data_IF_499853543812
#
_entry.id   IF_499853543812
#
_cell.length_a   1.000
_cell.length_b   1.000
_cell.length_c   1.000
_cell.angle_alpha   90.00
_cell.angle_beta   90.00
_cell.angle_gamma   90.00
#
_symmetry.space_group_name_H-M   'P 1'
#
loop_
_entity.id
_entity.type
_entity.pdbx_description
1 polymer ?
#
# COMPACT_ATOMS: atom_id res chain seq x y z
N UNK A 1 37.15 -7.82 -9.70
CA UNK A 1 38.06 -6.65 -10.43
C UNK A 1 37.35 -5.36 -11.16
N UNK A 2 37.76 -4.05 -10.41
CA UNK A 2 36.90 -2.98 -11.04
C UNK A 2 37.49 -2.68 -11.78
N UNK A 3 36.78 -2.53 -13.07
CA UNK A 3 37.06 -1.98 -14.48
C UNK A 3 37.67 -0.58 -14.17
N UNK A 4 38.50 0.38 -14.64
CA UNK A 4 38.80 1.18 -14.90
C UNK A 4 38.40 1.92 -15.86
N UNK A 5 37.19 2.21 -16.37
CA UNK A 5 36.56 2.57 -17.17
C UNK A 5 36.29 4.25 -17.15
N UNK A 6 36.78 4.93 -17.97
CA UNK A 6 36.50 6.61 -18.07
C UNK A 6 35.05 6.77 -17.80
N UNK A 7 34.71 7.81 -16.44
CA UNK A 7 33.77 9.05 -16.61
C UNK A 7 32.60 9.20 -17.45
N UNK A 8 31.88 8.22 -18.33
CA UNK A 8 30.78 8.49 -19.12
C UNK A 8 29.85 9.54 -18.79
N UNK A 9 29.65 10.96 -18.85
CA UNK A 9 28.47 11.13 -18.75
C UNK A 9 27.21 11.43 -19.36
N UNK A 10 26.40 10.36 -19.15
CA UNK A 10 24.85 10.28 -20.15
C UNK A 10 23.87 11.09 -19.34
N UNK A 11 23.14 11.58 -20.76
CA UNK A 11 22.13 12.72 -20.66
C UNK A 11 21.04 12.32 -19.84
N UNK A 12 20.68 13.35 -19.39
CA UNK A 12 19.70 13.24 -18.21
C UNK A 12 18.11 12.89 -19.00
N UNK A 13 17.99 13.32 -19.98
CA UNK A 13 16.78 13.03 -20.89
C UNK A 13 17.05 11.64 -21.11
N UNK A 14 18.04 10.96 -21.70
CA UNK A 14 18.20 9.61 -22.36
C UNK A 14 17.82 8.68 -20.90
N UNK A 15 18.82 8.87 -19.82
CA UNK A 15 18.45 8.50 -18.39
C UNK A 15 16.94 8.39 -17.88
N UNK A 16 16.18 9.11 -18.31
CA UNK A 16 14.94 9.32 -17.81
C UNK A 16 14.23 8.11 -18.91
N UNK A 17 14.42 8.16 -19.85
CA UNK A 17 13.71 7.42 -21.42
C UNK A 17 13.73 5.99 -20.56
N UNK A 18 15.35 5.79 -20.30
CA UNK A 18 15.62 4.37 -20.44
C UNK A 18 14.94 3.70 -18.60
N UNK A 19 14.92 5.00 -17.98
CA UNK A 19 14.39 4.23 -16.45
C UNK A 19 12.90 4.07 -16.73
N UNK A 20 12.14 5.01 -17.88
CA UNK A 20 10.68 4.20 -18.04
C UNK A 20 10.74 3.17 -18.79
N UNK A 21 10.87 2.29 -19.92
CA UNK A 21 11.26 0.84 -19.96
C UNK A 21 11.19 0.54 -18.96
N UNK A 22 9.64 -0.39 -18.77
CA UNK A 22 9.11 -1.92 -18.17
C UNK A 22 9.76 -3.20 -18.26
N UNK A 23 9.82 -4.13 -17.49
CA UNK A 23 10.51 -5.28 -17.57
C UNK A 23 9.57 -5.97 -18.35
N UNK A 24 8.49 -6.09 -18.36
CA UNK A 24 7.54 -7.52 -19.31
C UNK A 24 7.71 -6.59 -20.95
N UNK A 25 7.79 -5.07 -21.04
CA UNK A 25 7.82 -5.03 -22.37
C UNK A 25 8.98 -5.39 -23.23
N UNK A 26 10.20 -4.72 -22.23
CA UNK A 26 12.24 -5.54 -22.68
C UNK A 26 12.00 -6.58 -22.64
N UNK A 27 11.38 -7.88 -22.38
CA UNK A 27 11.54 -9.16 -21.86
C UNK A 27 10.31 -9.85 -23.38
N UNK A 28 9.31 -8.96 -23.47
CA UNK A 28 8.70 -9.35 -25.01
C UNK A 28 9.13 -9.74 -25.98
N UNK A 29 9.63 -8.21 -26.11
CA UNK A 29 10.85 -7.47 -27.29
C UNK A 29 11.85 -8.49 -27.66
N UNK A 30 13.00 -8.49 -26.53
CA UNK A 30 13.93 -8.76 -26.78
C UNK A 30 14.32 -10.10 -26.12
N UNK A 31 14.13 -10.88 -24.97
CA UNK A 31 14.00 -12.02 -24.54
C UNK A 31 12.79 -12.47 -24.11
N UNK A 32 12.06 -12.66 -25.40
CA UNK A 32 10.60 -13.53 -25.43
C UNK A 32 10.49 -14.91 -24.45
N UNK A 33 11.99 -15.55 -25.21
CA UNK A 33 12.08 -17.20 -24.27
C UNK A 33 12.39 -17.46 -23.02
N UNK A 34 12.43 -15.98 -22.90
CA UNK A 34 12.65 -15.70 -20.72
C UNK A 34 11.36 -15.42 -20.57
N UNK A 35 10.92 -15.04 -21.19
CA UNK A 35 9.22 -14.51 -20.34
C UNK A 35 8.11 -16.20 -20.44
N UNK A 36 7.93 -16.48 -19.17
CA UNK A 36 6.70 -17.14 -19.03
C UNK A 36 5.51 -16.87 -18.39
N UNK A 37 4.41 -17.09 -18.79
CA UNK A 37 2.70 -16.50 -18.15
C UNK A 37 2.34 -17.83 -16.70
N UNK A 38 2.41 -16.97 -15.70
CA UNK A 38 2.27 -18.40 -14.59
C UNK A 38 1.00 -18.51 -14.56
N UNK A 39 0.73 -19.85 -14.44
CA UNK A 39 -0.52 -20.47 -15.28
C UNK A 39 -1.43 -20.25 -13.82
N UNK A 40 -2.61 -20.08 -14.41
CA UNK A 40 -3.87 -19.51 -13.29
C UNK A 40 -3.72 -18.28 -12.91
N UNK A 41 -3.20 -17.24 -13.60
CA UNK A 41 -3.44 -16.15 -13.26
C UNK A 41 -3.67 -15.17 -14.79
N UNK A 42 -4.42 -14.06 -14.51
CA UNK A 42 -4.57 -13.40 -15.68
C UNK A 42 -3.45 -12.76 -16.51
N UNK A 43 -2.66 -11.67 -15.60
CA UNK A 43 -1.91 -11.10 -15.95
C UNK A 43 -0.53 -11.10 -14.68
N UNK A 44 -0.04 -11.92 -14.93
CA UNK A 44 1.28 -12.28 -14.04
C UNK A 44 2.12 -13.30 -14.63
N UNK A 45 3.20 -12.72 -14.92
CA UNK A 45 4.58 -13.40 -15.62
C UNK A 45 5.77 -13.76 -14.93
N UNK A 46 6.69 -14.53 -14.94
CA UNK A 46 8.13 -14.40 -14.28
C UNK A 46 9.09 -14.91 -15.52
N UNK A 47 10.29 -14.65 -15.28
CA UNK A 47 11.16 -15.17 -15.94
C UNK A 47 11.37 -16.67 -16.27
N UNK A 48 11.84 -17.24 -16.93
CA UNK A 48 12.07 -18.64 -17.35
C UNK A 48 13.43 -19.46 -16.31
N UNK A 49 14.54 -18.04 -15.89
CA UNK A 49 15.34 -18.53 -15.51
C UNK A 49 15.25 -18.41 -13.90
N UNK A 50 14.06 -17.60 -13.24
CA UNK A 50 14.05 -17.86 -12.22
C UNK A 50 12.61 -17.21 -12.11
N UNK A 51 11.73 -18.39 -11.77
CA UNK A 51 10.27 -18.70 -11.49
C UNK A 51 9.58 -17.79 -10.43
N UNK A 52 10.98 -17.48 -9.42
CA UNK A 52 10.16 -16.70 -8.34
C UNK A 52 10.23 -15.31 -8.47
N UNK A 53 11.18 -14.88 -9.82
CA UNK A 53 10.62 -13.42 -10.17
C UNK A 53 9.88 -12.98 -10.86
N UNK A 54 8.18 -12.38 -10.52
CA UNK A 54 7.33 -12.29 -10.80
C UNK A 54 7.29 -10.68 -11.40
N UNK A 55 6.10 -10.60 -12.06
CA UNK A 55 6.16 -9.40 -13.25
C UNK A 55 4.61 -9.26 -13.04
N UNK A 56 4.37 -8.27 -12.34
CA UNK A 56 2.60 -7.57 -12.71
C UNK A 56 2.38 -6.10 -12.64
N UNK A 57 1.48 -5.80 -13.80
CA UNK A 57 1.18 -4.14 -13.43
C UNK A 57 2.76 -3.74 -13.48
N UNK A 58 3.33 -3.31 -14.60
CA UNK A 58 4.65 -2.60 -15.07
C UNK A 58 5.76 -2.28 -13.91
N UNK A 59 5.63 -3.31 -12.98
CA UNK A 59 6.93 -3.47 -11.49
C UNK A 59 7.02 -5.28 -11.84
N UNK A 60 8.18 -5.36 -11.43
CA UNK A 60 8.51 -7.08 -10.77
C UNK A 60 8.92 -7.29 -9.38
N UNK A 61 9.24 -8.88 -8.56
CA UNK A 61 9.64 -9.13 -7.71
C UNK A 61 10.07 -10.16 -7.70
N UNK A 62 11.16 -10.09 -6.77
CA UNK A 62 12.28 -11.36 -6.86
C UNK A 62 12.29 -11.15 -5.85
N UNK A 63 12.01 -13.01 -4.95
CA UNK A 63 11.09 -12.96 -3.78
C UNK A 63 12.83 -13.01 -2.85
N UNK A 64 13.95 -13.60 -3.26
CA UNK A 64 15.06 -13.82 -2.78
C UNK A 64 16.14 -12.39 -2.95
N UNK A 65 15.90 -11.47 -3.96
CA UNK A 65 17.27 -10.66 -3.85
C UNK A 65 16.51 -8.92 -4.01
N UNK A 66 15.28 -8.90 -3.77
CA UNK A 66 13.77 -7.23 -4.02
C UNK A 66 13.71 -7.08 -5.62
N UNK A 67 12.92 -6.42 -5.27
CA UNK A 67 12.56 -6.17 -6.71
C UNK A 67 12.58 -4.59 -7.56
N UNK A 68 11.91 -4.27 -8.81
CA UNK A 68 12.40 -3.42 -9.35
C UNK A 68 11.44 -2.84 -10.09
N UNK A 69 11.22 -1.56 -10.95
CA UNK A 69 10.39 -0.91 -11.33
C UNK A 69 10.62 -0.89 -13.30
N UNK A 70 12.11 -1.13 -13.28
CA UNK A 70 12.16 -0.83 -14.68
C UNK A 70 13.04 -2.18 -15.28
N UNK A 71 13.23 -2.08 -16.53
CA UNK A 71 14.05 -2.91 -17.30
C UNK A 71 15.19 -2.91 -16.54
N UNK A 72 15.95 -1.54 -16.73
CA UNK A 72 17.48 -0.84 -16.02
C UNK A 72 17.70 -1.62 -14.93
N UNK A 73 17.06 -1.52 -13.93
CA UNK A 73 16.91 -2.13 -12.65
C UNK A 73 17.09 -3.91 -12.62
N UNK A 74 15.99 -4.35 -13.72
CA UNK A 74 16.61 -6.00 -13.86
C UNK A 74 17.69 -6.14 -14.84
N UNK A 75 18.57 -5.36 -15.44
CA UNK A 75 19.66 -5.61 -16.22
C UNK A 75 20.91 -5.54 -14.79
N UNK A 76 20.68 -4.65 -14.15
CA UNK A 76 21.83 -4.44 -13.13
C UNK A 76 21.87 -5.17 -12.10
N UNK A 77 19.99 -5.90 -11.61
CA UNK A 77 19.82 -6.45 -10.20
C UNK A 77 20.31 -8.07 -10.44
N UNK A 78 19.54 -8.61 -11.47
CA UNK A 78 19.02 -9.65 -12.14
C UNK A 78 20.60 -10.39 -12.96
N UNK A 79 20.93 -9.35 -13.79
CA UNK A 79 21.71 -9.85 -15.13
C UNK A 79 23.07 -9.60 -14.53
N UNK A 80 23.59 -8.46 -13.44
CA UNK A 80 24.62 -8.04 -12.96
C UNK A 80 25.08 -7.03 -13.52
N UNK A 81 24.44 -6.67 -14.75
CA UNK A 81 25.11 -5.70 -15.44
C UNK A 81 25.98 -4.10 -14.72
N UNK A 82 26.69 -3.76 -15.02
CA UNK A 82 27.11 -2.20 -14.34
C UNK A 82 26.18 -1.34 -15.35
N UNK A 83 26.04 0.07 -14.14
CA UNK A 83 25.17 0.66 -14.45
C UNK A 83 24.82 1.44 -16.27
N UNK A 84 25.95 1.47 -16.69
CA UNK A 84 26.92 2.03 -17.55
C UNK A 84 26.17 0.85 -19.08
N UNK A 85 26.88 -0.22 -18.93
CA UNK A 85 26.19 -1.29 -19.99
C UNK A 85 24.80 -1.26 -19.67
N UNK A 86 24.01 -1.47 -19.16
CA UNK A 86 22.62 -1.39 -19.09
C UNK A 86 22.10 -0.43 -19.06
N UNK A 87 22.28 0.81 -19.18
CA UNK A 87 21.92 1.75 -20.47
C UNK A 87 22.32 1.98 -21.90
N UNK A 88 23.65 1.35 -22.06
CA UNK A 88 23.73 1.34 -23.94
C UNK A 88 22.92 0.19 -24.00
N UNK A 89 22.60 -0.94 -23.40
CA UNK A 89 21.65 -1.95 -23.68
C UNK A 89 20.33 -1.81 -24.21
N UNK A 90 20.29 -0.76 -23.00
CA UNK A 90 18.39 -0.25 -23.09
C UNK A 90 18.57 0.67 -24.13
N UNK A 91 19.74 1.30 -24.27
CA UNK A 91 19.19 2.58 -25.18
C UNK A 91 20.00 1.61 -27.11
N UNK A 92 20.70 1.01 -27.45
CA UNK A 92 20.96 0.50 -28.23
C UNK A 92 19.88 -0.70 -28.77
N UNK A 93 19.39 -1.06 -28.17
CA UNK A 93 17.66 -1.86 -28.00
C UNK A 93 16.55 -1.17 -28.56
N UNK A 94 16.56 -0.18 -27.47
CA UNK A 94 15.39 0.34 -27.64
C UNK A 94 14.99 1.58 -28.31
N UNK A 95 16.09 2.38 -29.21
CA UNK A 95 16.11 3.23 -30.05
C UNK A 95 15.29 3.06 -30.94
N UNK A 96 15.18 1.68 -32.04
CA UNK A 96 14.35 1.88 -33.46
C UNK A 96 12.89 2.20 -33.28
N UNK A 97 11.83 1.59 -32.36
CA UNK A 97 11.00 1.74 -32.17
C UNK A 97 9.95 1.62 -30.93
N UNK A 98 10.79 1.94 -29.85
CA UNK A 98 10.14 1.88 -28.35
C UNK A 98 9.13 3.32 -28.88
N UNK A 99 8.01 3.31 -28.51
CA UNK A 99 7.14 3.88 -28.46
C UNK A 99 6.69 4.34 -26.56
N UNK A 100 6.44 5.07 -25.62
CA UNK A 100 6.38 5.51 -24.24
C UNK A 100 5.22 4.01 -23.89
N UNK A 101 4.93 3.93 -23.03
CA UNK A 101 3.74 3.11 -22.71
C UNK A 101 2.70 4.44 -22.40
N UNK A 102 1.20 4.24 -22.97
CA UNK A 102 0.40 5.68 -22.77
C UNK A 102 0.66 5.69 -21.35
N UNK A 103 1.17 7.30 -20.96
CA UNK A 103 1.38 8.16 -19.72
C UNK A 103 -0.38 7.25 -18.77
N UNK A 104 0.12 6.92 -17.68
CA UNK A 104 -0.78 6.74 -16.57
C UNK A 104 -2.10 7.19 -16.44
N UNK A 105 -3.13 6.29 -17.09
CA UNK A 105 -4.20 7.20 -17.29
C UNK A 105 -4.34 7.88 -15.67
N UNK A 106 -4.19 9.29 -15.80
CA UNK A 106 -4.53 10.25 -14.63
C UNK A 106 -5.43 9.31 -13.84
N UNK A 107 -5.34 8.89 -12.86
CA UNK A 107 -6.40 7.81 -12.07
C UNK A 107 -7.62 9.03 -12.18
N UNK A 108 -8.75 8.40 -12.75
CA UNK A 108 -10.07 8.26 -12.86
C UNK A 108 -10.62 8.74 -10.83
N UNK A 109 -11.18 9.35 -10.55
CA UNK A 109 -11.48 9.70 -9.28
C UNK A 109 -11.88 7.85 -9.23
N UNK A 110 -11.33 6.75 -7.69
CA UNK A 110 -11.15 5.98 -7.88
C UNK A 110 -12.55 5.71 -7.19
N UNK A 111 -13.57 5.35 -7.77
CA UNK A 111 -15.14 4.89 -6.97
C UNK A 111 -14.62 4.15 -5.49
N UNK A 112 -15.47 4.20 -4.32
CA UNK A 112 -15.36 3.54 -3.10
C UNK A 112 -16.36 2.49 -3.25
N UNK A 113 -15.41 1.21 -3.85
CA UNK A 113 -16.69 -0.06 -3.54
C UNK A 113 -17.10 -0.49 -2.16
N UNK A 114 -17.68 -0.12 -1.26
CA UNK A 114 -17.99 -0.56 -0.05
C UNK A 114 -18.86 -2.16 -0.29
N UNK A 115 -18.15 -3.22 0.51
CA UNK A 115 -18.90 -4.20 0.76
C UNK A 115 -20.57 -3.96 1.11
N UNK A 116 -21.20 -4.72 0.63
CA UNK A 116 -22.36 -4.82 1.12
C UNK A 116 -22.71 -4.94 2.78
N UNK A 117 -23.65 -4.56 3.11
CA UNK A 117 -23.63 -4.58 4.84
C UNK A 117 -24.43 -6.12 5.38
N UNK A 118 -24.32 -6.27 5.98
CA UNK A 118 -24.86 -7.81 6.68
C UNK A 118 -26.83 -7.04 7.45
N UNK A 119 -27.57 -7.62 8.13
CA UNK A 119 -27.77 -7.32 8.71
C UNK A 119 -27.90 -6.52 9.76
N UNK A 120 -27.28 -7.48 10.35
CA UNK A 120 -26.64 -6.77 11.99
C UNK A 120 -25.21 -7.27 12.07
N UNK A 121 -24.59 -6.53 13.26
CA UNK A 121 -23.34 -6.27 13.03
C UNK A 121 -22.81 -7.13 14.37
N UNK A 122 -23.58 -8.70 14.96
CA UNK A 122 -23.13 -9.01 16.05
C UNK A 122 -22.04 -9.62 16.16
N UNK A 123 -21.53 -10.21 15.27
CA UNK A 123 -20.02 -11.04 14.74
C UNK A 123 -18.69 -10.09 14.89
N UNK A 124 -19.22 -8.99 14.62
CA UNK A 124 -18.15 -7.76 14.70
C UNK A 124 -18.16 -7.45 15.86
N UNK A 125 -19.31 -7.02 16.77
CA UNK A 125 -19.31 -6.67 18.12
C UNK A 125 -18.90 -7.95 19.09
N UNK A 126 -18.91 -9.28 19.32
CA UNK A 126 -18.16 -10.22 19.35
C UNK A 126 -16.95 -10.10 19.45
N UNK A 127 -16.35 -9.85 18.20
CA UNK A 127 -15.40 -10.23 17.89
C UNK A 127 -14.07 -8.93 18.58
N UNK A 128 -14.70 -7.92 18.30
CA UNK A 128 -14.08 -6.47 18.70
C UNK A 128 -14.18 -6.43 20.74
N UNK A 129 -14.94 -7.45 21.19
CA UNK A 129 -15.37 -6.74 22.30
C UNK A 129 -14.51 -8.60 22.74
N UNK A 130 -14.00 -9.70 22.18
CA UNK A 130 -13.12 -10.29 22.99
C UNK A 130 -11.67 -10.18 22.69
N UNK A 131 -11.59 -9.03 21.98
CA UNK A 131 -10.18 -8.24 21.22
C UNK A 131 -10.09 -7.48 22.65
N UNK A 132 -11.30 -7.07 23.27
CA UNK A 132 -10.89 -5.56 24.69
C UNK A 132 -11.76 -4.83 24.70
N UNK A 133 -11.88 -4.71 23.29
CA UNK A 133 -12.63 -3.39 22.71
C UNK A 133 -13.22 -3.35 23.85
N UNK A 134 -13.98 -1.41 24.01
CA UNK A 134 -15.41 -1.26 24.97
C UNK A 134 -16.59 -1.09 24.03
N UNK A 135 -17.41 -1.67 24.76
CA UNK A 135 -18.46 -2.36 24.01
C UNK A 135 -19.18 -1.24 23.63
N UNK A 136 -19.52 -0.12 24.43
CA UNK A 136 -20.07 1.14 24.71
C UNK A 136 -19.68 1.78 22.57
N UNK A 137 -17.91 1.62 22.85
CA UNK A 137 -17.16 2.49 21.51
C UNK A 137 -17.21 1.78 20.57
N UNK A 138 -17.34 0.52 20.44
CA UNK A 138 -18.02 -0.18 19.37
C UNK A 138 -19.32 -0.10 19.22
N UNK A 139 -20.27 0.44 20.08
CA UNK A 139 -21.65 0.63 19.63
C UNK A 139 -21.68 1.98 18.73
N UNK A 140 -21.55 2.92 19.30
CA UNK A 140 -20.94 3.81 19.15
C UNK A 140 -20.42 4.30 17.48
N UNK A 141 -19.58 3.42 17.26
CA UNK A 141 -18.96 3.83 15.91
C UNK A 141 -19.61 2.88 15.03
N UNK A 142 -20.34 2.07 15.82
CA UNK A 142 -21.75 1.42 14.44
C UNK A 142 -22.73 2.12 14.27
N UNK A 143 -23.29 3.26 15.25
CA UNK A 143 -24.26 4.41 15.06
C UNK A 143 -23.53 5.36 14.09
N UNK A 144 -22.57 5.64 14.14
CA UNK A 144 -22.03 6.88 13.17
C UNK A 144 -21.69 6.07 12.04
N UNK A 145 -21.95 5.06 11.93
CA UNK A 145 -22.07 4.33 10.39
C UNK A 145 -20.36 4.33 10.35
N UNK A 146 -19.40 4.15 11.11
CA UNK A 146 -17.90 4.25 10.78
C UNK A 146 -17.33 2.82 10.86
N UNK A 147 -18.49 2.16 11.20
CA UNK A 147 -17.93 0.59 12.00
C UNK A 147 -19.57 -0.16 11.29
N UNK A 148 -18.85 -1.31 10.54
CA UNK A 148 -20.41 -2.08 10.06
C UNK A 148 -19.80 -4.06 10.13
N UNK A 149 -20.44 -4.64 9.97
CA UNK A 149 -20.03 -6.30 9.41
C UNK A 149 -20.65 -6.42 7.81
N UNK A 150 -20.26 -6.81 7.01
CA UNK A 150 -20.19 -7.08 5.74
C UNK A 150 -20.71 -8.36 5.50
N UNK A 151 -21.66 -8.34 4.58
CA UNK A 151 -22.94 -8.98 4.23
C UNK A 151 -21.80 -10.90 3.94
N UNK A 152 -20.92 -10.52 3.27
CA UNK A 152 -20.27 -11.85 2.72
C UNK A 152 -19.05 -11.53 3.97
N UNK A 153 -19.13 -12.96 4.25
CA UNK A 153 -17.44 -13.19 5.29
C UNK A 153 -17.47 -12.64 6.85
N UNK A 154 -18.57 -11.98 6.84
CA UNK A 154 -18.97 -11.26 8.38
C UNK A 154 -17.42 -10.40 8.19
N UNK A 155 -16.88 -9.42 7.95
CA UNK A 155 -15.63 -9.08 7.87
C UNK A 155 -16.14 -7.61 8.79
N UNK A 156 -14.88 -7.25 9.75
CA UNK A 156 -15.54 -5.41 10.41
C UNK A 156 -14.91 -4.95 9.51
N UNK A 157 -15.50 -3.96 9.05
CA UNK A 157 -15.32 -3.05 7.83
C UNK A 157 -15.67 -1.40 8.39
N UNK A 158 -14.01 -0.73 8.54
CA UNK A 158 -13.71 -0.01 9.73
C UNK A 158 -13.87 0.98 8.61
N UNK A 159 -14.82 2.79 7.92
CA UNK A 159 -15.14 3.12 7.51
C UNK A 159 -14.36 4.79 7.81
N UNK A 160 -13.50 5.24 6.83
CA UNK A 160 -13.49 6.82 6.69
C UNK A 160 -13.79 7.34 5.97
N UNK A 161 -14.40 8.68 6.75
CA UNK A 161 -15.22 9.76 6.07
C UNK A 161 -14.18 11.15 5.53
N UNK A 162 -14.65 11.94 4.42
CA UNK A 162 -14.40 12.83 4.10
C UNK A 162 -15.43 14.07 5.24
N UNK A 163 -15.34 15.33 5.71
CA UNK A 163 -15.81 16.75 6.11
C UNK A 163 -17.16 16.70 5.61
N UNK A 164 -17.62 16.38 4.75
CA UNK A 164 -18.77 15.61 4.35
C UNK A 164 -19.91 14.72 4.82
N UNK A 165 -19.19 13.71 5.60
CA UNK A 165 -19.36 12.49 5.87
C UNK A 165 -19.87 11.38 5.19
N UNK A 166 -19.37 11.74 3.95
CA UNK A 166 -19.42 11.06 2.77
C UNK A 166 -17.90 9.90 2.67
N UNK A 167 -18.10 8.78 3.06
CA UNK A 167 -16.93 7.31 3.31
C UNK A 167 -16.23 7.62 1.75
N UNK A 168 -14.81 7.30 1.93
CA UNK A 168 -13.72 7.88 1.15
C UNK A 168 -12.74 6.58 1.42
N UNK A 169 -13.01 5.87 2.12
CA UNK A 169 -12.17 4.61 2.96
C UNK A 169 -12.76 3.34 3.55
N UNK A 170 -12.55 2.63 3.67
CA UNK A 170 -12.65 1.42 4.42
C UNK A 170 -11.72 0.37 4.64
N UNK A 171 -11.12 0.38 5.54
CA UNK A 171 -10.51 -1.68 5.83
C UNK A 171 -11.59 -2.56 6.50
N UNK A 172 -11.00 -3.55 5.69
CA UNK A 172 -11.61 -4.80 5.86
C UNK A 172 -10.76 -5.67 6.98
N UNK A 173 -11.56 -6.56 7.71
CA UNK A 173 -10.53 -7.35 8.96
C UNK A 173 -11.30 -8.46 8.83
N UNK A 174 -11.06 -9.69 9.23
CA UNK A 174 -11.60 -10.72 9.66
C UNK A 174 -12.01 -11.35 10.72
N UNK A 175 -13.64 -11.57 10.86
CA UNK A 175 -13.73 -11.80 12.36
C UNK A 175 -14.02 -13.48 12.36
N UNK A 176 -13.05 -14.36 11.55
CA UNK A 176 -13.56 -15.80 11.86
C UNK A 176 -11.97 -16.33 11.77
N UNK A 177 -10.91 -15.65 12.32
CA UNK A 177 -9.31 -16.14 13.27
C UNK A 177 -8.50 -16.21 12.11
N UNK A 178 -8.99 -15.48 10.56
CA UNK A 178 -8.01 -15.29 9.73
C UNK A 178 -7.15 -14.31 9.68
N UNK A 179 -6.38 -14.27 9.32
CA UNK A 179 -4.86 -13.21 9.10
C UNK A 179 -5.62 -12.11 8.20
N UNK A 180 -6.80 -12.06 7.10
CA UNK A 180 -7.04 -11.64 6.34
C UNK A 180 -7.55 -10.36 6.57
N UNK A 181 -6.52 -9.42 5.61
CA UNK A 181 -6.54 -7.88 6.08
C UNK A 181 -7.03 -7.03 4.79
N UNK A 182 -7.72 -6.16 4.15
CA UNK A 182 -7.47 -5.37 2.90
C UNK A 182 -8.36 -4.04 3.15
N UNK A 183 -7.91 -3.24 2.04
CA UNK A 183 -8.41 -1.95 1.95
C UNK A 183 -9.68 -2.59 0.51
N UNK A 184 -10.75 -1.59 0.81
CA UNK A 184 -11.73 -1.71 -0.39
C UNK A 184 -11.27 -1.15 -1.45
N UNK A 185 -11.71 -1.31 -2.64
CA UNK A 185 -11.28 -0.79 -3.95
C UNK A 185 -11.80 0.58 -3.90
N UNK A 186 -11.26 1.54 -4.19
CA UNK A 186 -11.64 2.60 -4.95
C UNK A 186 -11.10 3.67 -3.51
N UNK A 187 -10.56 2.97 -2.32
CA UNK A 187 -10.35 3.44 -0.99
C UNK A 187 -9.17 4.80 -1.18
N UNK A 188 -9.60 5.40 -0.74
CA UNK A 188 -8.37 6.93 -0.62
C UNK A 188 -7.91 6.93 1.27
N UNK A 189 -6.97 6.94 1.01
CA UNK A 189 -6.32 6.39 2.34
C UNK A 189 -6.27 8.02 3.23
N UNK A 190 -6.11 8.93 2.52
CA UNK A 190 -6.32 10.38 3.31
C UNK A 190 -7.23 10.52 4.10
N UNK A 191 -8.41 9.33 4.34
CA UNK A 191 -9.78 9.29 4.72
C UNK A 191 -9.67 8.41 5.64
N UNK A 192 -8.71 7.77 6.00
CA UNK A 192 -8.29 6.57 6.56
C UNK A 192 -9.32 6.66 8.36
N UNK A 193 -9.49 5.54 8.88
CA UNK A 193 -10.47 5.44 9.81
C UNK A 193 -9.99 6.32 10.95
N UNK A 194 -10.68 7.16 11.71
CA UNK A 194 -10.34 7.38 12.80
C UNK A 194 -11.53 8.37 13.85
N UNK A 195 -10.91 8.65 15.33
CA UNK A 195 -11.77 9.01 16.20
C UNK A 195 -11.59 10.69 16.23
N UNK A 196 -11.96 11.93 15.70
CA UNK A 196 -11.55 13.13 15.85
C UNK A 196 -12.08 13.52 17.17
N UNK A 197 -11.40 14.72 18.01
CA UNK A 197 -11.65 15.60 19.18
C UNK A 197 -12.75 16.09 19.09
N UNK A 198 -13.33 15.88 20.01
CA UNK A 198 -14.87 17.26 20.16
C UNK A 198 -14.04 18.71 19.95
N UNK A 199 -13.05 18.75 20.72
CA UNK A 199 -13.12 20.46 20.40
C UNK A 199 -11.25 20.40 19.86
N UNK A 200 -10.90 21.28 19.11
CA UNK A 200 -9.45 21.87 18.41
C UNK A 200 -8.35 21.45 19.26
N UNK A 201 -7.51 20.50 18.85
CA UNK A 201 -6.41 20.30 19.49
C UNK A 201 -5.19 19.85 18.43
N UNK A 202 -3.77 19.99 19.57
CA UNK A 202 -2.65 20.10 18.24
C UNK A 202 -2.17 19.22 18.73
N UNK A 203 -3.15 18.25 19.47
CA UNK A 203 -2.55 16.78 19.12
C UNK A 203 -3.25 15.72 18.56
N UNK A 204 -1.98 15.16 17.80
CA UNK A 204 -2.79 13.58 17.01
C UNK A 204 -2.30 12.36 17.31
N UNK A 205 -2.51 11.39 17.91
CA UNK A 205 -2.34 10.52 18.07
C UNK A 205 -2.45 9.17 16.50
N UNK A 206 -1.37 8.73 16.38
CA UNK A 206 -1.24 7.55 15.13
C UNK A 206 -1.08 5.86 15.53
N UNK A 207 -1.89 5.14 14.90
CA UNK A 207 -1.99 4.01 15.39
C UNK A 207 -1.79 3.13 13.80
N UNK A 208 -1.10 1.77 13.91
CA UNK A 208 -0.92 0.82 12.97
C UNK A 208 -2.67 0.81 11.82
N UNK A 209 -3.16 0.01 12.91
CA UNK A 209 -4.80 -0.15 12.40
C UNK A 209 -6.04 0.83 13.25
N UNK A 210 -7.10 0.27 12.84
CA UNK A 210 -8.34 0.69 13.29
C UNK A 210 -8.68 0.13 14.96
N UNK A 211 -7.96 -1.25 14.61
CA UNK A 211 -7.84 -1.83 16.24
C UNK A 211 -7.30 -1.49 16.92
N UNK A 212 -5.84 -1.33 16.81
CA UNK A 212 -5.04 -0.15 17.68
C UNK A 212 -4.93 0.75 18.26
N UNK A 213 -6.11 1.68 17.64
CA UNK A 213 -7.32 2.81 17.95
C UNK A 213 -8.11 2.83 18.80
N UNK A 214 -8.86 1.84 18.43
CA UNK A 214 -9.74 1.34 19.36
C UNK A 214 -9.61 0.95 21.13
N UNK A 215 -8.50 0.04 20.78
CA UNK A 215 -7.68 -0.63 22.22
C UNK A 215 -7.24 0.75 22.82
N UNK A 216 -6.83 1.48 22.03
CA UNK A 216 -5.77 3.04 23.14
C UNK A 216 -7.50 3.77 23.34
N UNK A 217 -8.07 3.89 22.73
CA UNK A 217 -9.41 4.79 23.44
C UNK A 217 -10.31 3.81 24.19
N UNK A 218 -10.09 2.76 24.12
CA UNK A 218 -10.68 1.97 25.63
C UNK A 218 -10.01 2.04 26.74
N UNK A 219 -8.39 1.72 26.38
CA UNK A 219 -7.64 2.07 27.37
C UNK A 219 -7.90 3.53 28.33
N UNK A 220 -7.85 4.80 27.58
CA UNK A 220 -8.28 5.78 27.94
C UNK A 220 -9.70 5.73 28.70
N UNK A 221 -10.88 5.50 28.54
CA UNK A 221 -12.10 5.11 28.76
C UNK A 221 -11.64 4.64 30.35
N UNK A 222 -10.76 2.76 30.36
CA UNK A 222 -10.37 2.76 31.94
C UNK A 222 -9.84 3.46 32.60
N UNK A 223 -8.78 4.20 32.35
CA UNK A 223 -8.35 5.19 32.69
C UNK A 223 -8.93 6.73 33.19
N UNK A 224 -9.99 6.40 33.41
CA UNK A 224 -11.29 7.68 33.21
C UNK A 224 -10.97 8.51 32.18
N UNK A 225 -10.94 8.88 31.77
CA UNK A 225 -9.80 9.86 30.63
C UNK A 225 -10.86 9.59 29.51
N UNK A 226 -11.42 11.14 28.68
CA UNK A 226 -12.02 11.19 27.72
C UNK A 226 -11.34 10.70 26.44
N UNK A 227 -11.26 9.67 25.54
CA UNK A 227 -10.53 9.52 24.66
C UNK A 227 -10.95 10.27 23.37
N UNK A 228 -11.90 11.21 23.54
CA UNK A 228 -12.42 12.54 22.50
C UNK A 228 -11.53 13.54 22.75
N UNK A 229 -10.66 13.87 23.58
CA UNK A 229 -10.13 14.93 24.21
C UNK A 229 -9.17 15.37 23.01
N UNK A 230 -8.71 14.62 22.21
CA UNK A 230 -7.56 14.14 21.60
C UNK A 230 -7.48 13.57 20.16
N UNK A 231 -7.41 14.36 19.11
CA UNK A 231 -7.57 13.14 17.85
C UNK A 231 -7.04 11.70 17.50
N UNK A 232 -7.49 11.01 16.98
CA UNK A 232 -6.96 9.67 17.46
C UNK A 232 -7.17 9.15 15.50
N UNK A 233 -5.67 8.58 14.81
CA UNK A 233 -6.05 8.04 13.42
C UNK A 233 -5.28 7.04 13.32
N UNK A 234 -5.89 6.08 12.61
CA UNK A 234 -5.23 4.91 11.52
C UNK A 234 -4.78 5.28 10.15
N UNK A 235 -3.29 4.64 10.66
CA UNK A 235 -2.72 4.56 9.03
C UNK A 235 -3.14 3.57 7.90
N UNK A 236 -3.59 2.36 8.36
CA UNK A 236 -4.09 1.64 7.57
C UNK A 236 -3.37 0.73 6.83
N UNK A 237 -2.04 0.83 8.05
CA UNK A 237 -1.22 -0.61 7.82
C UNK A 237 0.41 0.82 7.64
N UNK A 238 1.45 0.48 8.18
CA UNK A 238 2.76 1.00 7.96
C UNK A 238 3.70 0.42 6.93
N UNK A 239 4.24 1.46 5.99
CA UNK A 239 5.19 0.69 5.18
C UNK A 239 6.40 1.14 5.63
N UNK A 240 7.38 -0.10 6.77
CA UNK A 240 8.63 0.37 7.04
C UNK A 240 9.89 -0.14 5.83
N UNK A 241 10.01 1.34 5.08
CA UNK A 241 11.32 0.76 4.24
C UNK A 241 12.64 0.50 5.08
N UNK A 242 12.99 -0.59 4.33
CA UNK A 242 14.00 -1.05 4.99
C UNK A 242 15.51 -0.60 4.97
N UNK A 243 15.90 0.58 4.56
CA UNK A 243 16.45 1.76 4.47
C UNK A 243 16.07 3.27 4.74
N UNK A 244 16.51 3.35 5.90
CA UNK A 244 16.73 4.92 6.33
C UNK A 244 16.38 6.22 5.49
N UNK A 245 15.45 6.28 5.03
CA UNK A 245 15.76 7.63 3.96
C UNK A 245 15.30 8.77 5.50
N UNK A 246 16.45 10.05 5.38
CA UNK A 246 16.57 10.91 6.19
C UNK A 246 15.07 11.49 5.99
N UNK A 247 14.36 11.82 6.73
CA UNK A 247 12.79 12.28 7.10
C UNK A 247 13.51 14.12 6.88
N UNK A 248 12.56 15.31 6.20
CA UNK A 248 12.48 16.59 6.20
C UNK A 248 11.87 16.17 7.98
N UNK A 249 12.43 17.26 8.62
CA UNK A 249 11.77 17.46 10.38
C UNK A 249 10.81 18.44 9.90
N UNK A 250 9.04 17.63 9.81
CA UNK A 250 8.13 19.12 9.84
C UNK A 250 8.32 19.37 11.55
N UNK A 251 7.90 20.66 11.64
CA UNK A 251 8.33 21.04 13.00
C UNK A 251 6.43 20.78 13.51
N UNK A 252 6.86 19.56 14.25
CA UNK A 252 5.44 19.35 15.13
C UNK A 252 5.74 18.15 16.21
N UNK A 253 5.12 17.92 17.50
CA UNK A 253 5.16 17.04 18.39
C UNK A 253 4.34 15.48 17.91
N UNK A 254 5.27 14.57 17.03
CA UNK A 254 4.25 13.66 16.75
C UNK A 254 4.52 12.32 18.10
N UNK A 255 3.76 12.06 18.64
CA UNK A 255 3.86 10.80 19.35
C UNK A 255 3.48 9.54 18.62
N UNK A 256 4.21 8.64 18.55
CA UNK A 256 3.53 7.23 18.18
C UNK A 256 4.04 6.26 19.15
N UNK A 257 2.66 5.87 19.25
CA UNK A 257 2.95 4.86 20.52
C UNK A 257 2.74 3.31 19.67
N UNK A 258 3.68 2.54 20.09
CA UNK A 258 3.59 1.14 19.80
C UNK A 258 3.16 0.50 21.24
N UNK A 259 2.02 -0.36 20.44
CA UNK A 259 1.99 -1.48 22.05
C UNK A 259 1.85 -2.52 21.65
#
# INVERSE_FOLDING_TARGET
MRTNRPYVQIDPDVLERVRQIDLLSYLREFEPSNLVKVKGTSNVYCTAEHDSLKISNGKWYWWSRRGGYSALDYLIKVKEYDFVEAVEILMGQAMADWKPPPAPKKDEPKVLLLPPKNKDCNRVIQYLFWRGIDYQLIQECISDGTLYESADYHNAVFIGKDESGTPKYAALRSTLGSTFKQDASGSDKRYSFRLLAREPTDTLHLFEAAIDLLSYATYLKCEGKDYKSESLLSLSGVYQPKKEKKYRKISGRFYVSTI
#
